data_IF_923225078196
#
_entry.id   IF_923225078196
#
_cell.length_a   1.000
_cell.length_b   1.000
_cell.length_c   1.000
_cell.angle_alpha   90.00
_cell.angle_beta   90.00
_cell.angle_gamma   90.00
#
_symmetry.space_group_name_H-M   'P 1'
#
loop_
_entity.id
_entity.type
_entity.pdbx_description
1 polymer ?
#
# COMPACT_ATOMS: atom_id res chain seq x y z
N UNK A 1 5.97 29.49 -14.52
CA UNK A 1 6.42 29.03 -13.76
C UNK A 1 7.29 27.45 -14.42
N UNK A 2 8.51 26.79 -14.47
CA UNK A 2 8.62 25.54 -14.87
C UNK A 2 7.73 24.73 -13.57
N UNK A 3 7.13 23.80 -13.85
CA UNK A 3 6.62 22.53 -13.08
C UNK A 3 7.71 22.21 -12.06
N UNK A 4 7.60 22.20 -10.78
CA UNK A 4 8.22 21.11 -9.92
C UNK A 4 8.81 20.04 -10.20
N UNK A 5 9.93 19.68 -10.79
CA UNK A 5 9.95 18.18 -10.70
C UNK A 5 9.52 17.54 -9.64
N UNK A 6 8.84 15.96 -10.29
CA UNK A 6 8.59 14.93 -9.17
C UNK A 6 9.40 14.71 -8.48
N UNK A 7 9.78 15.15 -7.70
CA UNK A 7 10.98 14.72 -6.59
C UNK A 7 10.29 14.39 -4.90
N UNK A 8 9.53 13.30 -4.79
CA UNK A 8 9.10 12.69 -3.46
C UNK A 8 10.30 12.51 -2.16
N UNK A 9 11.66 12.21 -2.72
CA UNK A 9 12.68 12.01 -2.38
C UNK A 9 13.20 12.40 -1.65
N UNK A 10 13.84 12.06 -0.03
CA UNK A 10 15.06 12.22 0.73
C UNK A 10 15.94 11.62 1.13
N UNK A 11 16.88 11.88 0.80
CA UNK A 11 18.23 11.02 1.22
C UNK A 11 18.18 9.98 2.37
N UNK A 12 18.13 8.86 2.92
CA UNK A 12 17.79 8.50 3.90
C UNK A 12 18.84 8.58 4.72
N UNK A 13 19.65 8.63 4.17
CA UNK A 13 21.44 9.11 5.55
C UNK A 13 21.46 10.94 6.24
N UNK A 14 21.06 11.37 6.17
CA UNK A 14 21.03 13.37 5.77
C UNK A 14 19.96 13.55 5.59
N UNK A 15 18.51 13.06 5.08
CA UNK A 15 17.48 13.89 5.41
C UNK A 15 17.28 15.00 4.24
N UNK A 16 18.32 15.32 3.66
CA UNK A 16 18.50 16.11 2.27
C UNK A 16 17.90 15.87 0.85
N UNK A 17 16.83 16.74 0.37
CA UNK A 17 16.24 16.05 -0.55
C UNK A 17 16.81 15.46 -2.18
N UNK A 18 16.59 14.39 -2.61
CA UNK A 18 17.19 13.61 -3.82
C UNK A 18 16.77 14.02 -4.87
N UNK A 19 17.51 14.42 -6.14
CA UNK A 19 17.54 14.86 -7.33
C UNK A 19 17.78 13.95 -8.28
N UNK A 20 17.41 14.23 -9.50
CA UNK A 20 18.48 13.22 -10.44
C UNK A 20 17.08 11.94 -11.42
N UNK A 21 17.49 11.13 -12.24
CA UNK A 21 16.54 10.27 -13.01
C UNK A 21 17.49 8.82 -13.09
N UNK A 22 18.53 8.75 -13.09
CA UNK A 22 19.42 7.56 -13.69
C UNK A 22 20.01 6.93 -12.11
N UNK A 23 20.37 7.79 -11.36
CA UNK A 23 20.88 7.93 -10.07
C UNK A 23 19.79 9.54 -9.03
N UNK A 24 19.66 9.14 -8.07
CA UNK A 24 19.41 10.21 -6.99
C UNK A 24 20.44 10.59 -6.19
N UNK A 25 20.36 11.78 -6.18
CA UNK A 25 21.49 12.25 -5.38
C UNK A 25 21.52 13.59 -4.52
N UNK A 26 21.94 13.89 -3.16
CA UNK A 26 21.72 15.09 -2.72
C UNK A 26 23.01 15.64 -2.54
N UNK A 27 22.67 16.75 -2.01
CA UNK A 27 24.10 18.21 -1.65
C UNK A 27 25.08 17.07 -1.06
N UNK A 28 25.30 16.24 -0.05
CA UNK A 28 26.06 15.75 0.46
C UNK A 28 26.99 14.38 -0.38
N UNK A 29 26.33 14.47 -1.30
CA UNK A 29 26.88 13.76 -2.45
C UNK A 29 26.35 11.91 -2.51
N UNK A 30 25.80 11.85 -1.57
CA UNK A 30 24.99 10.35 -1.35
C UNK A 30 24.33 10.22 -2.69
N UNK A 31 24.72 9.39 -3.23
CA UNK A 31 24.14 8.86 -4.35
C UNK A 31 23.00 7.17 -4.64
N UNK A 32 22.56 7.00 -4.97
CA UNK A 32 21.45 5.86 -5.04
C UNK A 32 20.99 5.56 -6.49
N UNK A 33 21.73 4.37 -7.11
CA UNK A 33 21.27 3.84 -8.31
C UNK A 33 19.51 4.06 -8.32
N UNK A 34 19.41 3.96 -9.97
CA UNK A 34 17.86 3.17 -10.35
C UNK A 34 18.04 2.44 -10.83
N UNK A 35 17.71 0.82 -10.24
CA UNK A 35 17.18 -0.46 -10.07
C UNK A 35 16.80 -0.25 -11.85
N UNK A 36 17.12 -1.47 -12.66
CA UNK A 36 16.86 -1.61 -14.08
C UNK A 36 15.52 -1.45 -14.14
N UNK A 37 14.81 -2.14 -13.56
CA UNK A 37 13.51 -2.34 -12.99
C UNK A 37 12.71 -0.89 -12.90
N UNK A 38 13.46 0.28 -12.54
CA UNK A 38 12.45 1.59 -12.82
C UNK A 38 12.36 2.15 -11.16
N UNK A 39 12.78 1.20 -9.76
CA UNK A 39 13.12 1.48 -8.36
C UNK A 39 14.39 2.01 -8.02
N UNK A 40 14.19 2.74 -6.34
CA UNK A 40 15.49 2.97 -5.62
C UNK A 40 15.37 2.35 -5.06
N UNK A 41 16.75 2.19 -4.32
CA UNK A 41 16.83 1.18 -3.20
C UNK A 41 17.37 2.25 -1.89
N UNK A 42 16.41 2.30 -1.10
CA UNK A 42 16.28 4.16 0.19
C UNK A 42 16.19 3.19 1.55
N UNK A 43 16.60 1.68 1.38
CA UNK A 43 16.47 1.45 3.00
C UNK A 43 17.48 1.31 3.55
N UNK A 44 18.16 1.71 3.92
CA UNK A 44 20.07 1.86 4.88
C UNK A 44 20.28 -0.02 5.37
N UNK A 45 21.38 -0.34 4.94
CA UNK A 45 21.68 -1.44 5.46
C UNK A 45 21.45 -1.41 7.08
N UNK A 46 22.07 -0.68 7.52
CA UNK A 46 21.70 -0.66 9.14
C UNK A 46 20.61 -0.89 9.68
N UNK A 47 19.76 -0.64 8.90
CA UNK A 47 18.21 -0.05 8.96
C UNK A 47 17.57 -1.45 8.98
N UNK A 48 18.58 -2.79 8.84
CA UNK A 48 17.57 -3.83 8.09
C UNK A 48 17.64 -4.99 9.01
N UNK A 49 16.90 -5.29 10.20
CA UNK A 49 17.05 -6.79 11.15
C UNK A 49 17.48 -7.70 10.48
N UNK A 50 17.07 -8.02 8.91
CA UNK A 50 17.16 -9.28 8.52
C UNK A 50 17.71 -8.98 7.01
N UNK A 51 17.90 -10.08 6.33
CA UNK A 51 18.65 -9.89 5.16
C UNK A 51 17.66 -9.69 3.46
N UNK A 52 16.84 -10.24 3.92
CA UNK A 52 15.07 -10.05 3.04
C UNK A 52 14.11 -9.49 3.67
N UNK A 53 13.77 -8.25 4.23
CA UNK A 53 13.03 -7.72 5.28
C UNK A 53 11.53 -7.79 4.20
N UNK A 54 10.44 -8.08 5.07
CA UNK A 54 8.85 -7.89 4.13
C UNK A 54 8.78 -9.21 3.61
N UNK A 55 7.50 -9.17 3.25
CA UNK A 55 7.27 -10.57 2.13
C UNK A 55 8.34 -11.08 1.09
N UNK A 56 7.94 -12.34 1.66
CA UNK A 56 8.71 -13.13 0.42
C UNK A 56 8.07 -13.42 -0.95
N UNK A 57 9.29 -13.82 -1.67
CA UNK A 57 9.01 -13.59 -3.18
C UNK A 57 7.79 -14.61 -3.44
N UNK A 58 7.48 -15.86 -2.74
CA UNK A 58 6.43 -16.83 -2.75
C UNK A 58 5.29 -15.87 -2.22
N UNK A 59 5.17 -15.20 -1.33
CA UNK A 59 3.77 -14.51 -0.48
C UNK A 59 3.68 -13.13 -1.82
N UNK A 60 4.57 -12.82 -2.31
CA UNK A 60 4.04 -11.11 -3.47
C UNK A 60 3.89 -11.53 -4.69
N UNK A 61 3.85 -13.06 -5.35
CA UNK A 61 3.98 -13.89 -5.79
C UNK A 61 1.80 -14.27 -6.12
N UNK A 62 2.00 -14.70 -4.89
CA UNK A 62 0.53 -15.48 -4.77
C UNK A 62 -0.33 -14.14 -4.21
N UNK A 63 0.25 -12.88 -3.47
CA UNK A 63 -0.82 -12.06 -3.56
C UNK A 63 -1.31 -10.68 -5.01
N UNK A 64 -0.10 -10.92 -5.85
CA UNK A 64 -0.15 -11.14 -7.42
C UNK A 64 -1.07 -11.34 -8.13
N UNK A 65 -1.01 -12.84 -8.22
CA UNK A 65 -1.91 -13.87 -8.93
C UNK A 65 -3.21 -13.85 -8.17
N UNK A 66 -3.88 -13.58 -6.69
CA UNK A 66 -4.95 -13.32 -6.26
C UNK A 66 -5.84 -12.09 -6.98
N UNK A 67 -4.92 -11.00 -6.38
CA UNK A 67 -5.54 -9.53 -7.14
C UNK A 67 -6.03 -9.32 -8.56
N UNK A 68 -4.95 -9.82 -9.58
CA UNK A 68 -5.12 -9.92 -10.36
C UNK A 68 -6.04 -10.74 -11.57
N UNK A 69 -6.79 -12.06 -10.26
CA UNK A 69 -7.55 -12.80 -10.42
C UNK A 69 -9.02 -11.77 -10.58
N UNK A 70 -8.79 -10.59 -10.08
CA UNK A 70 -10.17 -9.66 -9.88
C UNK A 70 -10.87 -9.70 -8.46
N UNK A 71 -10.50 -10.60 -7.87
CA UNK A 71 -11.31 -10.78 -6.30
C UNK A 71 -11.53 -9.76 -5.56
N UNK A 72 -10.61 -8.59 -5.66
CA UNK A 72 -10.95 -7.51 -4.56
C UNK A 72 -11.30 -6.73 -5.78
N UNK A 73 -11.64 -6.17 -7.02
CA UNK A 73 -12.15 -5.67 -7.56
C UNK A 73 -12.99 -4.37 -7.43
N UNK A 74 -14.20 -4.46 -6.13
CA UNK A 74 -14.78 -3.84 -5.89
C UNK A 74 -13.88 -2.84 -4.56
N UNK A 75 -13.16 -3.81 -4.11
CA UNK A 75 -11.93 -2.53 -3.32
C UNK A 75 -10.95 -1.32 -4.31
N UNK A 76 -10.61 -2.07 -5.23
CA UNK A 76 -10.14 -1.52 -6.21
C UNK A 76 -10.66 -0.35 -6.61
N UNK A 77 -12.35 -0.39 -7.03
CA UNK A 77 -13.04 0.41 -7.12
C UNK A 77 -12.87 2.03 -6.60
N UNK A 78 -13.74 1.37 -5.05
CA UNK A 78 -14.28 2.49 -3.78
C UNK A 78 -12.77 3.25 -3.50
N UNK A 79 -11.18 2.37 -3.64
CA UNK A 79 -10.39 3.41 -3.55
C UNK A 79 -9.74 4.18 -4.59
N UNK A 80 -10.69 4.24 -5.83
CA UNK A 80 -9.87 5.01 -6.92
C UNK A 80 -10.98 6.36 -6.47
N UNK A 81 -12.59 5.94 -6.38
CA UNK A 81 -13.65 6.76 -6.51
C UNK A 81 -13.41 7.83 -4.76
N UNK A 82 -12.50 6.81 -3.82
CA UNK A 82 -11.93 7.61 -2.10
C UNK A 82 -10.69 8.24 -2.77
N UNK A 83 -9.82 8.23 -3.75
CA UNK A 83 -8.94 8.58 -4.03
C UNK A 83 -9.22 10.49 -4.55
N UNK A 84 -10.46 9.85 -5.80
CA UNK A 84 -10.62 11.26 -6.83
C UNK A 84 -11.69 12.15 -5.71
N UNK A 85 -12.62 11.74 -4.84
CA UNK A 85 -13.30 12.75 -3.95
C UNK A 85 -12.11 13.33 -2.87
N UNK A 86 -11.18 12.82 -2.25
CA UNK A 86 -10.79 12.95 -0.78
C UNK A 86 -9.43 13.19 -1.38
N UNK A 87 -8.93 13.60 -2.47
CA UNK A 87 -7.46 13.75 -3.02
C UNK A 87 -7.53 15.37 -3.83
N UNK A 88 -6.93 16.04 -2.40
CA UNK A 88 -7.17 17.84 -3.13
C UNK A 88 -5.34 17.96 -3.32
N UNK A 89 -5.19 18.68 -4.74
CA UNK A 89 -3.89 18.85 -5.19
C UNK A 89 -4.14 20.11 -4.39
N UNK A 90 -2.85 20.95 -4.28
CA UNK A 90 -2.37 22.12 -3.42
C UNK A 90 -2.47 23.34 -4.83
N UNK A 91 -3.10 23.58 -5.91
CA UNK A 91 -3.22 24.03 -7.00
C UNK A 91 -4.17 23.72 -7.86
N UNK A 92 -5.09 24.54 -7.98
CA UNK A 92 -6.41 24.19 -9.64
C UNK A 92 -5.85 23.35 -10.30
N UNK A 93 -4.51 23.39 -10.67
CA UNK A 93 -4.20 22.54 -12.24
C UNK A 93 -2.60 21.53 -11.97
N UNK A 94 -2.27 21.79 -10.30
CA UNK A 94 -1.50 20.60 -10.44
C UNK A 94 -1.57 19.51 -9.94
N UNK A 95 -0.73 18.58 -10.32
CA UNK A 95 -1.14 16.87 -10.23
C UNK A 95 -1.44 16.98 -8.73
N UNK A 96 -2.20 15.80 -8.55
CA UNK A 96 -2.07 15.37 -6.87
C UNK A 96 -0.93 14.57 -6.35
N UNK A 97 -0.18 15.21 -5.65
CA UNK A 97 1.09 13.84 -4.57
C UNK A 97 0.16 12.94 -3.76
N UNK A 98 0.32 11.61 -4.54
CA UNK A 98 -0.30 10.38 -3.83
C UNK A 98 1.02 9.73 -3.19
N UNK A 99 1.09 9.44 -2.22
CA UNK A 99 1.82 8.48 -1.67
C UNK A 99 1.15 7.26 -0.99
N UNK A 100 1.83 6.26 -1.68
CA UNK A 100 1.34 4.68 -1.20
C UNK A 100 2.13 4.11 -0.40
N UNK A 101 1.70 4.04 1.31
CA UNK A 101 3.01 3.70 2.18
C UNK A 101 2.87 2.30 2.55
N UNK A 102 3.56 1.59 2.14
CA UNK A 102 3.46 -0.33 1.97
C UNK A 102 2.63 -0.53 0.60
N UNK A 103 3.51 -0.26 -0.63
CA UNK A 103 2.52 -0.15 -1.78
C UNK A 103 2.45 -1.46 -2.31
N UNK A 104 3.43 -2.24 -1.54
CA UNK A 104 3.38 -4.04 -2.48
C UNK A 104 4.05 -3.84 -3.49
N UNK A 105 3.05 -4.59 -4.32
CA UNK A 105 3.35 -5.27 -5.58
C UNK A 105 2.64 -4.15 -7.17
N UNK A 106 2.07 -3.12 -6.44
CA UNK A 106 1.37 -1.58 -7.06
C UNK A 106 0.02 -2.25 -7.65
N UNK A 107 -0.79 -3.22 -7.28
CA UNK A 107 -2.26 -3.69 -8.00
C UNK A 107 -2.76 -2.18 -7.63
N UNK A 108 -2.66 -1.31 -6.07
CA UNK A 108 -3.94 -0.53 -6.13
C UNK A 108 -3.54 0.69 -6.26
N UNK A 109 -2.07 1.09 -7.14
CA UNK A 109 -1.52 2.03 -7.24
C UNK A 109 -2.34 2.01 -9.15
N UNK A 110 -2.25 0.96 -9.79
CA UNK A 110 -2.76 0.59 -10.95
C UNK A 110 -4.35 1.03 -10.68
N UNK A 111 -5.06 0.42 -10.09
CA UNK A 111 -6.37 1.01 -9.86
C UNK A 111 -7.09 2.54 -9.58
N UNK A 112 -6.06 3.06 -9.06
CA UNK A 112 -5.92 4.64 -8.48
C UNK A 112 -5.35 5.53 -10.01
N UNK A 113 -4.17 4.95 -10.39
CA UNK A 113 -3.80 5.59 -11.75
C UNK A 113 -5.04 5.24 -12.75
N UNK A 114 -5.58 4.13 -13.01
CA UNK A 114 -6.67 4.38 -14.47
C UNK A 114 -8.12 4.73 -13.44
N UNK A 115 -8.56 4.82 -12.63
CA UNK A 115 -9.50 6.37 -11.81
C UNK A 115 -9.10 7.58 -12.36
N UNK A 116 -7.70 8.01 -12.05
CA UNK A 116 -7.78 9.28 -12.23
C UNK A 116 -7.64 9.18 -13.57
N UNK A 117 -7.00 8.65 -14.42
CA UNK A 117 -6.84 8.69 -16.25
C UNK A 117 -8.75 8.69 -16.55
N UNK A 118 -9.16 7.78 -16.25
CA UNK A 118 -10.65 8.47 -16.62
C UNK A 118 -11.32 9.42 -16.24
N UNK A 119 -10.54 9.80 -15.09
CA UNK A 119 -11.55 11.31 -14.71
C UNK A 119 -10.74 12.38 -15.04
N UNK A 120 -9.59 12.24 -16.53
CA UNK A 120 -9.23 13.33 -16.84
C UNK A 120 -8.05 14.18 -15.68
N UNK A 121 -7.92 13.62 -14.09
CA UNK A 121 -7.57 14.46 -13.29
C UNK A 121 -5.76 13.93 -13.77
N UNK A 122 -4.86 14.80 -13.17
CA UNK A 122 -3.69 14.71 -13.11
C UNK A 122 -3.06 14.03 -12.05
N UNK A 123 -2.08 13.06 -11.67
CA UNK A 123 -1.70 12.49 -10.80
C UNK A 123 -0.19 12.24 -10.75
N UNK A 124 0.31 12.09 -9.20
CA UNK A 124 1.69 12.37 -8.95
C UNK A 124 1.73 10.86 -8.30
N UNK A 125 2.06 9.44 -8.61
CA UNK A 125 2.14 8.60 -8.07
C UNK A 125 3.63 7.99 -7.26
N UNK A 126 4.21 8.77 -5.89
CA UNK A 126 4.94 7.79 -5.64
C UNK A 126 5.00 6.29 -4.49
N UNK A 127 5.33 5.70 -4.19
CA UNK A 127 5.12 4.41 -3.30
C UNK A 127 6.33 3.64 -2.78
N UNK A 128 6.38 3.32 -1.38
CA UNK A 128 7.49 1.65 -1.12
C UNK A 128 7.13 1.33 0.00
N UNK A 129 7.63 -0.30 -0.10
CA UNK A 129 7.93 -1.05 0.41
C UNK A 129 8.77 -1.62 0.95
N UNK A 130 8.99 -2.20 2.33
CA UNK A 130 9.81 -2.57 2.45
C UNK A 130 10.72 -4.11 1.96
N UNK A 131 9.65 -4.75 1.06
CA UNK A 131 9.50 -6.27 0.46
C UNK A 131 10.26 -5.43 -1.01
N UNK A 132 11.54 -5.83 -1.18
CA UNK A 132 12.13 -5.76 -2.88
C UNK A 132 11.39 -6.56 -4.06
N UNK A 133 10.85 -7.46 -3.50
CA UNK A 133 10.51 -8.46 -4.61
C UNK A 133 9.39 -7.13 -5.03
N UNK A 134 8.26 -6.91 -4.46
CA UNK A 134 7.19 -6.57 -4.49
C UNK A 134 7.11 -4.97 -5.59
N UNK A 135 7.77 -4.19 -4.82
CA UNK A 135 8.76 -3.08 -5.37
C UNK A 135 9.11 -3.11 -6.97
N UNK A 136 9.97 -4.29 -7.14
CA UNK A 136 10.15 -4.34 -8.07
C UNK A 136 9.10 -4.51 -9.21
N UNK A 137 8.01 -5.26 -8.96
CA UNK A 137 6.89 -5.69 -9.79
C UNK A 137 6.17 -4.32 -9.52
N UNK A 138 6.07 -3.56 -8.94
CA UNK A 138 5.63 -2.15 -8.41
C UNK A 138 5.80 -1.29 -10.18
N UNK A 139 6.71 -0.81 -10.11
CA UNK A 139 7.98 -0.36 -10.63
C UNK A 139 7.68 -0.73 -12.27
N UNK A 140 7.81 -2.19 -12.36
CA UNK A 140 7.52 -2.34 -13.88
C UNK A 140 5.90 -2.43 -14.18
N UNK A 141 4.81 -2.70 -13.49
CA UNK A 141 3.57 -2.60 -13.85
C UNK A 141 3.22 -1.21 -13.39
N UNK A 142 3.66 -0.48 -13.17
CA UNK A 142 3.50 1.25 -13.42
C UNK A 142 4.62 2.16 -13.52
N UNK A 143 4.80 2.31 -14.98
CA UNK A 143 6.43 3.19 -14.96
C UNK A 143 6.49 4.57 -14.80
N UNK A 144 5.24 4.90 -14.50
CA UNK A 144 4.86 6.30 -14.28
C UNK A 144 5.15 7.02 -12.79
N UNK A 145 5.07 5.90 -12.04
CA UNK A 145 5.26 6.00 -10.86
C UNK A 145 6.19 6.07 -10.34
N UNK A 146 6.91 6.39 -9.03
CA UNK A 146 8.10 6.27 -8.61
C UNK A 146 8.30 5.27 -7.25
N UNK A 147 9.10 4.72 -7.43
CA UNK A 147 9.16 3.17 -6.33
C UNK A 147 10.32 3.68 -5.74
N UNK A 148 10.33 3.23 -4.44
CA UNK A 148 11.26 2.72 -3.57
C UNK A 148 11.02 2.04 -2.66
N UNK A 149 12.17 0.94 -2.36
CA UNK A 149 12.59 0.32 -1.12
C UNK A 149 12.80 0.85 -0.17
N UNK A 150 12.05 0.69 0.80
CA UNK A 150 11.77 1.73 2.64
C UNK A 150 11.02 1.35 3.22
N UNK A 151 11.33 1.81 4.57
CA UNK A 151 11.12 1.24 5.85
C UNK A 151 9.44 2.23 5.73
N UNK A 152 8.36 2.05 6.66
CA UNK A 152 7.82 2.84 7.16
C UNK A 152 7.97 3.65 7.93
N UNK A 153 8.86 3.17 9.16
CA UNK A 153 9.02 3.93 10.42
C UNK A 153 10.32 4.77 9.89
N UNK A 154 10.95 4.94 8.86
CA UNK A 154 11.99 5.99 8.30
C UNK A 154 11.47 6.35 6.82
N UNK A 155 10.89 6.73 6.41
CA UNK A 155 10.15 6.89 5.12
C UNK A 155 11.45 8.05 4.31
N UNK A 156 11.75 7.68 3.70
CA UNK A 156 13.06 8.66 2.55
C UNK A 156 11.83 9.54 1.62
N UNK A 157 10.86 9.93 2.17
CA UNK A 157 9.72 10.74 1.65
C UNK A 157 10.00 12.33 2.05
N UNK A 158 10.02 13.19 1.53
CA UNK A 158 10.31 14.90 1.91
C UNK A 158 9.17 15.16 2.54
N UNK A 159 9.42 15.90 3.84
CA UNK A 159 8.37 16.74 4.91
C UNK A 159 7.79 17.76 3.99
N UNK A 160 5.60 17.19 4.12
CA UNK A 160 4.84 17.97 3.53
C UNK A 160 5.05 17.76 1.95
N UNK A 161 5.32 16.31 1.36
CA UNK A 161 5.10 16.08 0.10
C UNK A 161 3.80 16.08 -0.73
N UNK A 162 2.93 15.14 0.35
CA UNK A 162 2.16 14.23 0.08
C UNK A 162 0.73 15.32 0.32
N UNK A 163 0.04 15.52 -0.81
CA UNK A 163 -1.85 15.74 -0.24
C UNK A 163 -2.47 14.62 0.02
N UNK A 164 -2.30 13.81 -0.34
CA UNK A 164 -2.80 12.16 -0.59
C UNK A 164 -1.84 11.08 0.11
N UNK A 165 -2.00 10.50 1.14
CA UNK A 165 -1.52 9.37 2.02
C UNK A 165 -2.30 8.12 1.66
N UNK A 166 -2.16 6.98 1.01
CA UNK A 166 -3.05 5.80 1.49
C UNK A 166 -1.67 4.90 1.89
N UNK A 167 -2.75 4.27 3.14
CA UNK A 167 -1.57 3.12 3.42
C UNK A 167 -3.24 2.27 3.54
N UNK A 168 -2.71 0.84 2.89
CA UNK A 168 -3.73 -0.64 3.20
C UNK A 168 -3.04 -1.76 3.93
N UNK A 169 -3.54 -1.83 4.97
CA UNK A 169 -3.18 -3.01 5.27
C UNK A 169 -1.58 -3.28 5.69
N UNK A 170 -1.00 -2.05 5.79
CA UNK A 170 0.75 -1.64 6.08
C UNK A 170 0.61 -1.23 7.47
N UNK A 171 1.62 -1.30 7.96
CA UNK A 171 1.88 -0.48 9.50
C UNK A 171 1.73 0.64 9.30
N UNK A 172 0.95 0.97 10.65
CA UNK A 172 0.49 2.23 10.75
C UNK A 172 1.90 3.03 11.95
N UNK A 173 2.54 3.92 10.79
CA UNK A 173 3.58 4.64 11.24
C UNK A 173 2.94 6.61 11.45
N UNK A 174 2.95 6.53 12.56
CA UNK A 174 1.63 8.23 12.67
C UNK A 174 2.95 9.34 12.48
N UNK A 175 4.31 9.28 13.54
CA UNK A 175 4.82 10.41 12.81
C UNK A 175 5.26 10.44 12.04
N UNK A 176 5.78 9.71 10.99
CA UNK A 176 5.97 9.49 9.50
C UNK A 176 5.20 10.29 8.53
N UNK A 177 3.86 9.45 8.78
CA UNK A 177 2.32 10.03 8.10
C UNK A 177 2.38 11.53 8.26
N UNK A 178 2.38 11.61 9.35
CA UNK A 178 2.78 13.57 10.17
C UNK A 178 2.79 14.08 9.34
N UNK A 179 4.67 13.78 9.17
CA UNK A 179 5.49 14.46 8.79
C UNK A 179 5.61 14.57 7.69
N UNK A 180 5.32 13.39 6.49
CA UNK A 180 4.79 13.87 4.45
C UNK A 180 3.81 14.11 4.40
N UNK A 181 2.75 14.51 4.78
CA UNK A 181 1.70 14.83 4.12
C UNK A 181 1.93 16.59 4.50
N UNK A 182 1.52 17.17 3.40
CA UNK A 182 1.30 18.69 4.12
C UNK A 182 -0.10 19.04 5.21
N UNK A 183 0.32 20.55 5.63
CA UNK A 183 -1.23 20.95 6.23
C UNK A 183 -2.17 20.97 5.32
N UNK A 184 -3.44 20.07 6.27
CA UNK A 184 -4.35 19.90 5.68
C UNK A 184 -4.38 18.70 4.57
N UNK A 185 -3.61 17.98 4.18
CA UNK A 185 -3.18 16.87 3.70
C UNK A 185 -3.98 15.82 4.15
N UNK A 186 -4.67 15.06 3.30
CA UNK A 186 -5.07 13.75 4.12
C UNK A 186 -4.91 12.38 3.98
N UNK A 187 -5.52 11.25 4.60
CA UNK A 187 -4.87 9.80 4.90
C UNK A 187 -6.17 8.83 4.39
N UNK A 188 -6.04 8.16 3.54
CA UNK A 188 -7.30 6.99 3.47
C UNK A 188 -6.23 5.82 4.50
N UNK A 189 -6.78 5.23 5.39
CA UNK A 189 -6.30 4.54 6.17
C UNK A 189 -7.48 3.05 5.69
N UNK A 190 -6.63 1.82 5.50
CA UNK A 190 -7.62 0.97 4.93
C UNK A 190 -7.55 -0.23 5.86
N UNK A 191 -8.42 -0.98 6.35
CA UNK A 191 -8.72 -1.90 7.29
C UNK A 191 -9.57 -3.23 7.01
N UNK A 192 -9.49 -4.34 7.52
CA UNK A 192 -10.04 -5.12 7.29
C UNK A 192 -11.62 -5.02 8.16
N UNK A 193 -12.67 -5.38 7.75
CA UNK A 193 -14.05 -5.01 8.21
C UNK A 193 -13.94 -6.30 9.15
N UNK A 194 -15.14 -6.56 10.06
CA UNK A 194 -15.64 -7.33 10.73
C UNK A 194 -15.78 -8.66 9.84
N UNK A 195 -16.28 -9.13 9.02
CA UNK A 195 -16.30 -10.20 8.49
C UNK A 195 -15.26 -10.67 7.57
N UNK A 196 -14.38 -9.92 7.24
CA UNK A 196 -13.11 -10.11 5.92
C UNK A 196 -12.96 -11.55 6.16
N UNK A 197 -12.95 -12.61 5.34
CA UNK A 197 -12.35 -13.57 5.07
C UNK A 197 -12.23 -14.71 6.21
N UNK A 198 -14.46 -14.20 6.77
CA UNK A 198 -14.35 -15.38 8.25
C UNK A 198 -14.58 -16.35 7.81
N UNK A 199 -15.40 -17.06 6.84
CA UNK A 199 -15.07 -18.02 6.36
C UNK A 199 -14.16 -19.15 5.85
N UNK A 200 -12.62 -18.39 5.83
CA UNK A 200 -11.53 -19.30 5.67
C UNK A 200 -11.73 -19.16 7.28
N UNK A 201 -11.58 -18.37 8.04
CA UNK A 201 -11.21 -18.60 9.33
C UNK A 201 -12.18 -19.60 10.20
N UNK A 202 -13.22 -19.85 9.56
CA UNK A 202 -14.23 -20.66 10.25
C UNK A 202 -13.56 -22.38 9.37
N UNK A 203 -12.62 -22.46 8.92
CA UNK A 203 -12.05 -23.48 7.92
C UNK A 203 -10.27 -24.00 8.66
N UNK A 204 -9.67 -22.69 8.87
CA UNK A 204 -8.41 -22.90 9.23
C UNK A 204 -8.41 -23.07 10.86
N UNK A 205 -9.43 -22.50 11.87
CA UNK A 205 -9.68 -22.54 13.00
C UNK A 205 -10.95 -22.95 13.67
N UNK A 206 -10.74 -23.71 14.99
CA UNK A 206 -11.89 -24.94 15.75
C UNK A 206 -12.45 -23.39 16.18
N UNK A 207 -12.02 -22.33 16.60
CA UNK A 207 -12.86 -21.11 17.10
C UNK A 207 -12.26 -20.19 15.94
N UNK A 208 -13.11 -20.01 15.42
CA UNK A 208 -13.15 -18.85 14.40
C UNK A 208 -13.22 -17.32 15.14
N UNK A 209 -12.53 -16.16 14.36
CA UNK A 209 -13.38 -15.12 15.42
C UNK A 209 -13.28 -14.01 14.45
N UNK A 210 -13.78 -12.70 14.28
CA UNK A 210 -14.21 -11.94 13.65
C UNK A 210 -13.12 -10.98 13.98
N UNK A 211 -13.32 -9.93 12.58
CA UNK A 211 -12.24 -8.93 13.14
C UNK A 211 -12.24 -8.21 13.93
N UNK A 212 -11.22 -7.61 14.94
CA UNK A 212 -11.75 -6.62 15.68
C UNK A 212 -12.21 -5.04 14.77
N UNK A 213 -13.18 -4.41 15.41
CA UNK A 213 -13.32 -2.96 14.36
C UNK A 213 -13.42 -2.11 15.75
N UNK A 214 -11.83 -1.64 15.69
CA UNK A 214 -11.45 -0.63 16.87
C UNK A 214 -11.84 0.59 16.17
N UNK A 215 -12.50 1.62 16.86
CA UNK A 215 -12.36 3.03 16.85
C UNK A 215 -10.69 3.62 17.47
N UNK A 216 -10.12 4.26 16.64
CA UNK A 216 -8.82 4.71 17.02
C UNK A 216 -8.53 6.07 16.63
N UNK A 217 -8.69 7.21 17.70
CA UNK A 217 -7.77 8.41 17.46
C UNK A 217 -6.44 8.37 17.23
N UNK A 218 -5.97 8.86 16.41
CA UNK A 218 -4.55 9.67 15.88
C UNK A 218 -4.25 11.15 16.66
N UNK A 219 -3.45 10.86 17.00
CA UNK A 219 -3.04 12.44 17.37
C UNK A 219 -2.69 13.23 16.01
N UNK A 220 -2.96 14.47 15.99
CA UNK A 220 -3.04 14.96 14.73
C UNK A 220 -3.24 14.64 13.75
N UNK A 221 -4.81 13.76 13.86
CA UNK A 221 -5.81 13.97 12.53
C UNK A 221 -7.08 13.61 12.81
N UNK A 222 -7.65 14.43 12.32
CA UNK A 222 -9.26 14.63 12.32
C UNK A 222 -9.94 13.56 11.14
N UNK A 223 -11.01 12.88 11.94
CA UNK A 223 -11.53 11.99 11.00
C UNK A 223 -12.38 12.57 10.12
N UNK A 224 -12.65 12.51 8.88
CA UNK A 224 -13.08 13.14 7.63
C UNK A 224 -14.20 12.56 7.14
N UNK A 225 -14.24 11.59 7.33
CA UNK A 225 -14.97 10.15 6.58
C UNK A 225 -14.78 8.72 6.52
N UNK A 226 -15.71 8.32 6.73
CA UNK A 226 -15.48 6.78 6.53
C UNK A 226 -16.61 5.87 5.16
N UNK A 227 -15.93 5.14 4.47
CA UNK A 227 -16.52 3.97 3.65
C UNK A 227 -16.42 2.37 3.63
N UNK A 228 -17.70 1.61 4.39
CA UNK A 228 -17.57 0.24 4.03
C UNK A 228 -17.88 -0.34 3.08
N UNK A 229 -16.86 -1.38 2.42
CA UNK A 229 -17.21 -1.78 0.89
C UNK A 229 -17.25 -3.38 1.64
N UNK A 230 -18.17 -3.65 1.14
CA UNK A 230 -18.37 -5.83 1.14
C UNK A 230 -18.79 -6.38 0.42
N UNK A 231 -18.62 -7.72 -0.08
CA UNK A 231 -18.91 -8.57 -0.77
C UNK A 231 -18.78 -9.87 -0.65
N UNK A 232 -19.02 -10.95 -1.78
CA UNK A 232 -18.45 -12.55 -1.39
C UNK A 232 -17.90 -12.85 -2.93
N UNK A 233 -16.55 -13.82 -2.63
CA UNK A 233 -16.17 -13.60 -3.09
C UNK A 233 -16.12 -15.02 -3.25
N UNK A 234 -16.27 -16.49 -4.33
CA UNK A 234 -15.91 -17.79 -4.54
C UNK A 234 -14.51 -18.21 -5.02
N UNK A 235 -13.79 -18.96 -4.23
CA UNK A 235 -12.26 -19.32 -4.97
C UNK A 235 -12.09 -20.41 -5.52
N UNK A 236 -11.55 -20.91 -6.16
CA UNK A 236 -11.50 -22.46 -6.09
C UNK A 236 -10.44 -22.89 -5.87
N UNK A 237 -10.41 -24.27 -5.83
CA UNK A 237 -8.35 -24.65 -5.16
C UNK A 237 -7.70 -24.63 -5.33
N UNK A 238 -7.56 -24.06 -7.02
CA UNK A 238 -5.97 -23.79 -7.47
C UNK A 238 -6.01 -22.19 -7.00
N UNK A 239 -6.23 -21.75 -6.45
CA UNK A 239 -6.17 -20.40 -6.00
C UNK A 239 -6.56 -20.13 -4.37
N UNK A 240 -7.01 -21.23 -3.51
CA UNK A 240 -7.10 -20.79 -2.32
C UNK A 240 -5.99 -20.62 -1.44
N UNK A 241 -4.65 -21.73 -2.21
CA UNK A 241 -3.29 -21.65 -1.34
C UNK A 241 -3.12 -19.82 -1.72
N UNK A 242 -3.00 -19.40 -2.95
CA UNK A 242 -3.27 -18.18 -3.23
C UNK A 242 -3.28 -16.82 -1.53
N UNK A 243 -4.70 -16.83 -2.06
CA UNK A 243 -5.37 -16.70 -0.58
C UNK A 243 -5.01 -16.53 0.34
N UNK A 244 -4.46 -17.86 0.83
CA UNK A 244 -4.30 -18.59 2.28
C UNK A 244 -2.50 -18.02 2.83
N UNK A 245 -1.78 -17.76 1.60
CA UNK A 245 -0.58 -17.16 1.62
C UNK A 245 -0.20 -15.86 1.56
N UNK A 246 -1.41 -15.15 0.93
CA UNK A 246 -1.12 -13.79 1.31
C UNK A 246 -1.72 -12.78 2.62
N UNK A 247 -2.29 -13.93 3.06
CA UNK A 247 -2.86 -13.47 4.66
C UNK A 247 -1.56 -13.65 5.65
N UNK A 248 -1.78 -12.47 7.10
CA UNK A 248 -1.26 -13.07 8.19
C UNK A 248 -1.24 -14.38 8.56
N UNK A 249 -2.65 -14.79 8.29
CA UNK A 249 -3.11 -16.13 8.84
C UNK A 249 -1.96 -17.33 8.91
N UNK A 250 -1.30 -17.45 7.07
CA UNK A 250 -0.51 -18.02 6.96
C UNK A 250 0.55 -18.66 8.03
N UNK A 251 1.29 -17.58 8.51
CA UNK A 251 2.01 -17.79 9.66
C UNK A 251 1.85 -18.44 11.27
N UNK A 252 0.19 -18.30 11.00
CA UNK A 252 -0.21 -18.55 12.26
C UNK A 252 -1.43 -19.76 12.39
N UNK A 253 -1.30 -20.52 11.63
CA UNK A 253 -2.81 -21.83 11.51
C UNK A 253 -1.72 -22.78 11.35
N UNK A 254 -2.62 -23.66 12.56
CA UNK A 254 -2.30 -24.96 12.89
C UNK A 254 -2.19 -26.04 11.68
N UNK A 255 -1.29 -27.06 11.18
CA UNK A 255 -0.95 -27.65 10.41
C UNK A 255 -2.43 -28.48 9.98
N UNK A 256 -2.94 -28.96 10.56
CA UNK A 256 -4.58 -29.20 10.30
C UNK A 256 -5.22 -28.58 10.04
N UNK A 257 -5.79 -27.44 10.34
CA UNK A 257 -6.30 -26.16 9.90
C UNK A 257 -5.75 -25.73 8.17
N UNK A 258 -4.63 -25.78 8.00
CA UNK A 258 -4.33 -25.85 6.61
C UNK A 258 -4.52 -26.98 5.85
N UNK A 259 -4.65 -28.09 5.86
CA UNK A 259 -4.55 -29.37 5.35
C UNK A 259 -6.24 -28.95 5.01
N UNK A 260 -7.35 -28.59 5.98
CA UNK A 260 -8.68 -28.50 5.67
C UNK A 260 -8.92 -27.54 4.68
N UNK A 261 -8.26 -26.94 4.53
CA UNK A 261 -8.59 -25.46 3.94
C UNK A 261 -8.02 -26.38 2.50
N UNK A 262 -7.06 -26.47 2.60
CA UNK A 262 -6.32 -27.33 0.92
C UNK A 262 -7.06 -28.36 0.25
N UNK A 263 -7.84 -29.04 1.15
CA UNK A 263 -8.69 -30.11 0.89
C UNK A 263 -10.06 -29.38 0.08
N UNK A 264 -10.37 -28.29 0.34
CA UNK A 264 -11.51 -27.85 -0.51
C UNK A 264 -11.22 -27.98 -1.90
N UNK A 265 -12.86 -28.23 -2.54
CA UNK A 265 -13.29 -27.68 -4.31
C UNK A 265 -13.10 -26.34 -4.45
N UNK A 266 -13.34 -25.63 -3.42
CA UNK A 266 -13.88 -24.18 -3.80
C UNK A 266 -14.01 -23.89 -2.27
N UNK A 267 -13.88 -22.02 -1.87
CA UNK A 267 -14.30 -21.48 -1.02
C UNK A 267 -15.37 -20.14 -1.14
N UNK A 268 -16.27 -20.38 -0.82
CA UNK A 268 -17.09 -19.39 -0.99
C UNK A 268 -17.18 -17.69 0.72
N UNK A 269 -16.09 -16.86 0.64
CA UNK A 269 -16.12 -16.02 1.45
C UNK A 269 -16.38 -14.69 1.64
N UNK A 270 -16.86 -13.92 2.35
CA UNK A 270 -17.13 -12.38 2.57
C UNK A 270 -15.61 -12.01 2.76
N UNK A 271 -15.48 -10.89 1.36
CA UNK A 271 -14.79 -9.52 1.88
C UNK A 271 -15.09 -8.42 2.30
N UNK A 272 -14.43 -7.36 3.61
CA UNK A 272 -14.93 -6.94 3.79
C UNK A 272 -13.82 -5.37 3.99
N UNK A 273 -14.28 -4.33 3.98
CA UNK A 273 -13.03 -3.36 4.09
C UNK A 273 -13.50 -2.26 4.46
N UNK A 274 -12.69 -1.16 5.21
CA UNK A 274 -13.05 -0.59 6.07
C UNK A 274 -11.89 1.09 5.87
N UNK A 275 -12.67 1.76 4.67
CA UNK A 275 -11.80 3.05 4.87
C UNK A 275 -12.25 4.51 5.45
N UNK A 276 -10.95 4.28 6.05
CA UNK A 276 -11.19 5.63 6.76
C UNK A 276 -10.20 6.76 6.52
N UNK A 277 -11.02 7.48 6.67
CA UNK A 277 -10.37 8.94 5.96
C UNK A 277 -9.94 9.82 7.29
N UNK A 278 -8.70 10.10 7.14
CA UNK A 278 -8.27 11.64 7.96
C UNK A 278 -8.02 12.89 7.07
N UNK A 279 -7.77 13.73 7.77
CA UNK A 279 -7.51 15.29 7.72
C UNK A 279 -5.89 15.17 8.25
N UNK A 280 -4.72 16.00 8.07
CA UNK A 280 -3.67 16.16 8.94
C UNK A 280 -4.49 17.54 9.30
N UNK A 281 -4.34 17.64 10.70
CA UNK A 281 -4.50 19.11 11.49
C UNK A 281 -2.98 19.75 11.70
#
# INVERSE_FOLDING_TARGET
>A
MKPEPFAPWQCPLCGEPLTGDTALKCGRNHSFDRAKEGYWHLLPVQSMRTKAPGDSKEMVAARRAFLNAGYYGIFGRALGELCLAYGVPTGADAPLHLLDAGCGEGWYDRCIAQAFAQAGRPVQLAGFDIAKPAVRLAAKALPAAKYAVASSFAQPVRTEWADLLLNCFSPFAQEEFRRVLRPGGRMIYVVPGAEHLYQMKAVLYDTPYKNPVQEVAYEGFRPIGEREVSGSITVPAGQLEALFAMTPYYWKTPRDGAARLAALPELTTDIAFRFLVFEKE
#
